data_IF_088419177192
#
_entry.id   IF_088419177192
#
_cell.length_a   1.000
_cell.length_b   1.000
_cell.length_c   1.000
_cell.angle_alpha   90.00
_cell.angle_beta   90.00
_cell.angle_gamma   90.00
#
_symmetry.space_group_name_H-M   'P 1'
#
loop_
_entity.id
_entity.type
_entity.pdbx_description
1 polymer ?
#
# COMPACT_ATOMS: atom_id res chain seq x y z
N UNK A 1 -1.63 -17.37 1.78
CA UNK A 1 -2.83 -16.73 2.78
C UNK A 1 -3.01 -15.73 2.33
N UNK A 2 -4.20 -15.32 2.37
CA UNK A 2 -4.87 -13.70 2.00
C UNK A 2 -4.60 -12.24 3.30
N UNK A 3 -4.04 -11.42 2.78
CA UNK A 3 -4.16 -10.61 3.40
C UNK A 3 -5.18 -9.17 2.92
N UNK A 4 -6.00 -8.59 3.48
CA UNK A 4 -7.02 -7.12 2.89
C UNK A 4 -5.52 -6.66 2.39
N UNK A 5 -5.52 -5.90 1.37
CA UNK A 5 -4.98 -4.79 0.41
C UNK A 5 -5.71 -3.06 0.79
N UNK A 6 -4.97 -2.28 1.63
CA UNK A 6 -5.75 -1.30 0.87
C UNK A 6 -4.80 -0.45 0.84
N UNK A 7 -5.01 0.54 0.18
CA UNK A 7 -3.96 1.70 -0.41
C UNK A 7 -4.97 2.94 -0.11
N UNK A 8 -4.20 4.06 0.49
CA UNK A 8 -4.54 5.41 1.03
C UNK A 8 -3.83 6.48 -0.21
N UNK A 9 -4.57 7.62 0.01
CA UNK A 9 -3.91 8.84 -0.75
C UNK A 9 -3.40 9.78 0.54
N UNK A 10 -2.65 10.35 0.88
CA UNK A 10 -2.45 11.29 2.47
C UNK A 10 -1.82 12.15 2.08
N UNK A 11 -2.38 13.49 2.59
CA UNK A 11 -1.50 14.63 2.75
C UNK A 11 -0.66 14.93 2.94
N UNK A 12 0.22 14.70 4.18
CA UNK A 12 1.56 14.70 4.78
C UNK A 12 1.97 13.06 4.90
N UNK A 13 3.42 12.90 4.13
CA UNK A 13 3.34 11.32 4.33
C UNK A 13 4.59 11.12 5.66
N UNK A 14 5.07 11.94 6.25
CA UNK A 14 5.33 12.25 7.78
C UNK A 14 4.78 11.80 8.49
N UNK A 15 3.30 12.50 9.03
CA UNK A 15 2.22 12.73 9.70
C UNK A 15 1.87 11.42 9.66
N UNK A 16 1.39 10.77 8.54
CA UNK A 16 0.31 9.86 8.42
C UNK A 16 1.37 8.55 8.59
N UNK A 17 2.62 8.37 8.54
CA UNK A 17 3.53 6.87 8.67
C UNK A 17 3.46 7.44 10.14
N UNK A 18 3.85 8.11 11.12
CA UNK A 18 3.77 8.31 12.54
C UNK A 18 2.51 7.75 13.29
N UNK A 19 1.26 8.06 12.32
CA UNK A 19 -0.64 7.92 13.27
C UNK A 19 -0.38 6.51 12.87
N UNK A 20 0.03 5.86 11.60
CA UNK A 20 -0.32 4.40 11.16
C UNK A 20 0.65 3.40 11.59
N UNK A 21 1.46 3.90 12.28
CA UNK A 21 2.74 3.11 12.67
C UNK A 21 2.09 2.93 14.08
N UNK A 22 1.69 3.72 14.91
CA UNK A 22 1.27 3.82 16.30
C UNK A 22 -0.34 3.12 15.96
N UNK A 23 -1.01 3.01 14.78
CA UNK A 23 -2.77 2.31 14.69
C UNK A 23 -2.75 1.04 14.73
N UNK A 24 -1.67 0.51 13.77
CA UNK A 24 -0.80 -0.64 12.95
C UNK A 24 -0.02 -1.53 13.93
N UNK A 25 0.49 -1.02 14.99
CA UNK A 25 1.35 -1.45 16.39
C UNK A 25 2.38 -1.79 15.42
N UNK A 26 2.73 -1.73 14.28
CA UNK A 26 3.82 -2.01 13.40
C UNK A 26 5.00 -0.82 12.75
N UNK A 27 5.78 -1.13 12.28
CA UNK A 27 7.00 -0.24 11.49
C UNK A 27 6.52 -0.62 10.05
N UNK A 28 6.26 0.97 9.33
CA UNK A 28 6.40 0.10 7.67
C UNK A 28 7.74 -0.19 7.13
N UNK A 29 7.44 -1.63 6.61
CA UNK A 29 8.60 -2.65 5.64
C UNK A 29 8.91 -1.93 4.61
N UNK A 30 8.18 -0.73 3.96
CA UNK A 30 9.11 -0.29 2.96
C UNK A 30 8.52 1.59 3.13
N UNK A 31 9.92 2.20 3.03
CA UNK A 31 9.65 4.05 3.06
C UNK A 31 10.19 4.06 1.68
N UNK A 32 9.86 4.96 0.65
CA UNK A 32 9.99 5.45 -0.53
C UNK A 32 9.96 7.04 0.03
N UNK A 33 10.79 7.88 0.48
CA UNK A 33 11.24 9.40 0.84
C UNK A 33 10.01 10.27 0.06
N UNK A 34 9.10 11.55 0.87
CA UNK A 34 7.62 12.34 0.17
C UNK A 34 7.29 11.03 -0.52
N UNK A 35 7.04 10.12 -1.15
CA UNK A 35 6.00 9.18 -1.87
C UNK A 35 5.32 8.24 -1.34
N UNK A 36 5.97 7.20 -0.51
CA UNK A 36 5.30 5.83 -0.45
C UNK A 36 5.23 5.30 1.20
N UNK A 37 5.06 5.09 1.74
CA UNK A 37 4.84 4.07 2.69
C UNK A 37 3.94 2.37 2.73
N UNK A 38 4.67 1.23 2.51
CA UNK A 38 3.33 -0.08 3.06
C UNK A 38 4.30 -0.86 4.63
N UNK A 39 3.19 -1.26 5.10
CA UNK A 39 3.12 -2.05 6.13
C UNK A 39 2.47 -3.21 6.13
N UNK A 40 3.15 -4.13 5.79
CA UNK A 40 2.59 -5.80 6.01
C UNK A 40 2.39 -6.58 7.26
N UNK A 41 1.42 -6.68 8.07
CA UNK A 41 0.90 -8.01 9.23
C UNK A 41 0.38 -8.67 8.72
N UNK A 42 0.38 -9.39 9.77
CA UNK A 42 -0.51 -11.16 10.08
C UNK A 42 -1.88 -10.80 9.10
N UNK A 43 -2.31 -9.58 9.12
CA UNK A 43 -3.64 -9.33 8.81
C UNK A 43 -4.18 -8.03 7.65
N UNK A 44 -3.11 -7.22 7.64
CA UNK A 44 -3.72 -5.86 6.39
C UNK A 44 -1.66 -6.14 5.63
N UNK A 45 -2.29 -5.70 4.42
CA UNK A 45 -1.54 -5.31 3.36
C UNK A 45 -1.50 -3.42 3.46
N UNK A 46 -0.83 -2.80 4.13
CA UNK A 46 -1.52 -1.33 4.13
C UNK A 46 -0.74 -0.41 3.25
N UNK A 47 -0.87 0.38 2.42
CA UNK A 47 -0.26 1.57 2.00
C UNK A 47 -0.49 2.79 1.35
N UNK A 48 0.26 4.13 1.97
CA UNK A 48 0.01 4.87 2.11
C UNK A 48 0.78 5.54 0.62
N UNK A 49 0.30 6.61 0.12
CA UNK A 49 1.22 7.65 -1.26
C UNK A 49 0.71 8.97 -0.55
N UNK A 50 1.70 9.93 -0.75
CA UNK A 50 1.21 11.19 -0.70
C UNK A 50 0.46 11.71 -1.98
N UNK A 51 -0.38 12.33 -1.66
CA UNK A 51 -1.32 12.85 -3.20
C UNK A 51 0.02 14.43 -3.35
N UNK A 52 -0.76 14.57 -4.63
CA UNK A 52 -0.34 16.28 -4.85
C UNK A 52 -1.10 17.24 -3.94
N UNK A 53 -0.27 18.03 -4.19
CA UNK A 53 -0.94 19.62 -3.12
C UNK A 53 -2.37 20.06 -4.06
N UNK A 54 -3.43 20.16 -3.41
CA UNK A 54 -4.61 20.52 -4.14
C UNK A 54 -5.71 19.22 -4.19
N UNK A 55 -5.18 18.23 -4.34
CA UNK A 55 -5.76 16.53 -4.35
C UNK A 55 -6.25 16.12 -3.03
N UNK A 56 -7.50 15.57 -2.93
CA UNK A 56 -7.68 15.09 -2.02
C UNK A 56 -7.05 13.73 -1.06
N UNK A 57 -6.94 13.57 -0.25
CA UNK A 57 -6.57 12.24 0.65
C UNK A 57 -7.83 11.13 0.39
N UNK A 58 -7.40 10.16 0.35
CA UNK A 58 -8.82 8.94 0.85
C UNK A 58 -8.24 7.76 -0.06
N UNK A 59 -9.82 6.80 -0.08
CA UNK A 59 -9.01 5.79 -0.36
C UNK A 59 -8.86 5.57 -1.80
N UNK A 60 -7.80 5.04 -2.60
CA UNK A 60 -7.21 4.42 -3.84
C UNK A 60 -7.67 3.38 -4.26
N UNK A 61 -7.50 2.67 -3.16
CA UNK A 61 -8.20 1.02 -3.99
C UNK A 61 -8.20 0.13 -2.86
N UNK A 62 -8.77 -0.76 -2.94
CA UNK A 62 -8.61 -1.93 -2.06
C UNK A 62 -8.12 -3.10 -2.71
N UNK A 63 -8.14 -4.39 -1.81
CA UNK A 63 -7.23 -5.79 -2.62
C UNK A 63 -7.37 -6.47 -1.99
N UNK A 64 -6.60 -7.58 -2.10
CA UNK A 64 -5.96 -9.17 -1.47
C UNK A 64 -4.70 -9.15 -2.07
N UNK A 65 -3.49 -8.87 -1.28
CA UNK A 65 -2.38 -10.04 -1.22
C UNK A 65 -2.70 -11.20 -1.35
N UNK A 66 -2.58 -11.88 -2.25
CA UNK A 66 -2.22 -13.81 -1.98
C UNK A 66 -1.07 -14.30 -2.29
N UNK A 67 -0.91 -15.02 -1.75
CA UNK A 67 0.10 -15.99 -2.21
C UNK A 67 -0.60 -17.21 -2.82
N UNK A 68 -1.49 -17.12 -3.59
CA UNK A 68 -1.97 -18.16 -4.77
C UNK A 68 -2.15 -17.03 -5.75
N UNK A 69 -2.03 -15.99 -6.01
CA UNK A 69 -2.24 -15.01 -7.02
C UNK A 69 -1.26 -15.37 -8.16
N UNK A 70 -1.89 -15.97 -9.55
CA UNK A 70 -0.19 -16.20 -10.42
C UNK A 70 -0.19 -14.69 -11.42
N UNK A 71 -0.90 -13.95 -11.24
CA UNK A 71 -1.04 -12.56 -11.38
C UNK A 71 -1.60 -11.33 -11.14
N UNK A 72 -1.19 -10.15 -11.63
CA UNK A 72 -1.81 -9.17 -10.74
C UNK A 72 -3.34 -9.25 -11.90
N UNK A 73 -4.49 -8.46 -10.77
CA UNK A 73 -5.90 -8.77 -11.86
C UNK A 73 -6.39 -7.03 -10.97
N UNK A 74 -7.54 -6.80 -11.40
CA UNK A 74 -8.11 -5.44 -11.30
C UNK A 74 -9.66 -5.59 -11.13
N UNK A 75 -10.25 -5.07 -10.51
CA UNK A 75 -11.68 -4.90 -10.81
C UNK A 75 -12.30 -4.36 -9.95
N UNK A 76 -13.93 -3.77 -10.38
CA UNK A 76 -14.47 -2.42 -9.25
C UNK A 76 -15.75 -3.55 -8.98
N UNK A 77 -15.99 -2.83 -7.60
CA UNK A 77 -16.96 -3.38 -6.61
C UNK A 77 -18.45 -2.48 -7.10
N UNK A 78 -19.73 -3.11 -6.57
CA UNK A 78 -20.97 -2.52 -6.77
C UNK A 78 -21.10 -0.90 -6.43
N UNK A 79 -19.87 0.10 -5.82
CA UNK A 79 -19.84 1.19 -5.33
C UNK A 79 -18.73 1.85 -6.01
N UNK A 80 -17.73 1.30 -6.88
CA UNK A 80 -16.89 1.47 -7.86
C UNK A 80 -15.74 1.72 -7.29
N UNK A 81 -15.31 1.06 -6.01
CA UNK A 81 -14.36 0.90 -5.72
C UNK A 81 -13.22 0.20 -6.41
N UNK A 82 -12.05 0.14 -6.61
CA UNK A 82 -11.23 -0.43 -7.29
C UNK A 82 -10.90 -1.95 -6.41
N UNK A 83 -10.33 -3.06 -6.87
CA UNK A 83 -9.79 -3.77 -5.93
C UNK A 83 -8.83 -4.77 -7.18
N UNK A 84 -7.65 -4.61 -6.23
CA UNK A 84 -6.48 -5.31 -6.49
C UNK A 84 -6.38 -6.79 -6.22
N UNK A 85 -5.62 -7.60 -7.09
CA UNK A 85 -5.32 -8.87 -5.85
C UNK A 85 -3.81 -8.97 -7.40
N UNK A 86 -2.84 -9.92 -6.42
CA UNK A 86 -1.33 -10.03 -6.98
C UNK A 86 -0.91 -10.83 -5.51
N UNK A 87 0.15 -10.85 -5.53
CA UNK A 87 1.18 -11.90 -5.07
C UNK A 87 1.96 -10.80 -4.53
N UNK A 88 2.83 -11.31 -3.20
CA UNK A 88 3.77 -10.03 -2.35
C UNK A 88 5.01 -9.70 -3.20
N UNK A 89 5.54 -10.83 -4.05
CA UNK A 89 6.37 -10.89 -4.86
C UNK A 89 6.23 -9.60 -6.10
N UNK A 90 5.04 -9.77 -6.27
CA UNK A 90 4.81 -8.33 -7.72
C UNK A 90 4.71 -6.89 -7.07
N UNK A 91 4.16 -6.78 -5.76
CA UNK A 91 3.77 -5.61 -5.27
C UNK A 91 5.16 -5.28 -5.17
N UNK A 92 5.96 -5.91 -4.75
CA UNK A 92 7.43 -5.55 -4.18
C UNK A 92 8.40 -5.04 -5.77
N UNK A 93 8.42 -6.14 -6.87
CA UNK A 93 8.92 -5.64 -7.86
C UNK A 93 7.89 -4.45 -8.40
N UNK A 94 7.16 -4.03 -8.41
CA UNK A 94 6.35 -2.74 -8.81
C UNK A 94 7.21 -1.80 -8.13
N UNK A 95 6.88 -1.62 -6.85
CA UNK A 95 7.87 -1.14 -5.59
C UNK A 95 9.51 -0.40 -6.07
N UNK A 96 9.91 -1.47 -6.74
CA UNK A 96 11.40 -1.61 -6.87
C UNK A 96 11.22 -1.09 -8.72
N UNK A 97 10.50 -1.15 -9.22
CA UNK A 97 10.68 -0.56 -10.74
C UNK A 97 10.14 0.97 -10.29
N UNK A 98 9.06 1.25 -9.50
CA UNK A 98 8.96 2.79 -9.75
C UNK A 98 9.72 3.55 -8.70
N UNK A 99 10.39 2.86 -7.36
CA UNK A 99 11.24 3.58 -6.73
C UNK A 99 12.60 2.75 -6.49
N UNK A 100 13.73 3.04 -7.43
CA UNK A 100 14.61 1.68 -7.22
C UNK A 100 15.50 1.98 -6.43
N UNK A 101 15.33 3.42 -5.26
CA UNK A 101 16.21 3.49 -4.42
C UNK A 101 14.96 3.59 -3.03
N UNK A 102 13.86 2.64 -3.27
CA UNK A 102 13.01 2.52 -1.98
C UNK A 102 13.69 1.79 -0.35
N UNK A 103 13.62 1.94 0.31
CA UNK A 103 13.92 1.42 2.09
C UNK A 103 13.75 0.05 2.36
N UNK A 104 14.17 -0.79 2.12
CA UNK A 104 13.11 -1.85 2.29
C UNK A 104 13.85 -2.61 3.40
N UNK A 105 13.05 -2.91 4.45
CA UNK A 105 13.40 -3.55 5.85
C UNK A 105 13.15 -4.31 5.85
N UNK A 106 13.84 -5.68 6.26
CA UNK A 106 13.87 -7.20 6.26
C UNK A 106 13.21 -8.00 7.65
#
# INVERSE_FOLDING_TARGET
MRKIHVALGVSSLADSIAEYTQRLSAQPQVIVPDQYALWRTDAVNFSIRQVPAGEAPGLRHLGWEDDAASAFSEARDCNGIVWEEFGPEQQMQEILGLWPHAQIKR
#
